data_IF_856779537154
#
_entry.id   IF_856779537154
#
_cell.length_a   1.000
_cell.length_b   1.000
_cell.length_c   1.000
_cell.angle_alpha   90.00
_cell.angle_beta   90.00
_cell.angle_gamma   90.00
#
_symmetry.space_group_name_H-M   'P 1'
#
loop_
_entity.id
_entity.type
_entity.pdbx_description
1 polymer ?
#
# COMPACT_ATOMS: atom_id res chain seq x y z
N UNK A 1 -7.16 32.87 27.67
CA UNK A 1 -6.41 32.04 26.07
C UNK A 1 -7.10 31.00 25.51
N UNK A 2 -8.13 31.62 24.54
CA UNK A 2 -8.93 30.54 23.22
C UNK A 2 -7.97 29.99 23.17
N UNK A 3 -7.97 28.49 23.07
CA UNK A 3 -7.32 27.38 22.50
C UNK A 3 -7.62 27.50 20.78
N UNK A 4 -7.14 28.04 20.28
CA UNK A 4 -6.88 28.14 18.54
C UNK A 4 -7.29 26.85 18.31
N UNK A 5 -8.91 26.18 17.97
CA UNK A 5 -8.88 25.40 17.26
C UNK A 5 -7.84 24.94 15.96
N UNK A 6 -6.80 23.86 16.14
CA UNK A 6 -5.99 23.63 14.35
C UNK A 6 -7.48 22.99 13.78
N UNK A 7 -7.34 23.60 13.01
CA UNK A 7 -8.14 22.62 11.74
C UNK A 7 -7.27 21.99 11.29
N UNK A 8 -8.20 20.68 11.74
CA UNK A 8 -6.81 19.06 11.40
C UNK A 8 -7.40 18.98 10.05
N UNK A 9 -6.45 19.23 9.35
CA UNK A 9 -6.33 18.62 7.89
C UNK A 9 -6.98 17.41 7.68
N UNK A 10 -7.78 16.82 6.50
CA UNK A 10 -8.83 16.01 6.19
C UNK A 10 -8.04 14.98 5.93
N UNK A 11 -6.25 15.24 5.20
CA UNK A 11 -5.38 13.81 4.56
C UNK A 11 -4.58 13.72 5.36
N UNK A 12 -4.11 12.59 5.89
CA UNK A 12 -2.95 12.07 5.95
C UNK A 12 -2.00 11.31 5.66
N UNK A 13 -0.40 11.58 4.89
CA UNK A 13 0.22 10.69 4.44
C UNK A 13 0.70 9.73 5.57
N UNK A 14 0.61 8.82 4.87
CA UNK A 14 1.18 7.10 6.13
C UNK A 14 2.30 6.77 5.45
N UNK A 15 3.53 7.24 6.00
CA UNK A 15 5.11 6.57 5.05
C UNK A 15 5.25 5.66 6.17
N UNK A 16 5.93 4.77 5.34
CA UNK A 16 6.77 3.59 5.98
C UNK A 16 8.20 3.13 5.26
N UNK A 17 8.85 3.42 6.31
CA UNK A 17 10.42 3.38 5.63
C UNK A 17 11.56 2.71 6.33
N UNK A 18 12.83 2.46 6.18
CA UNK A 18 13.19 2.46 6.82
C UNK A 18 14.95 2.82 7.13
N UNK A 19 15.93 3.16 7.77
CA UNK A 19 16.70 3.97 8.55
C UNK A 19 16.42 5.77 7.91
N UNK A 20 15.56 5.80 7.72
CA UNK A 20 15.26 7.50 6.75
C UNK A 20 15.53 8.67 7.97
N UNK A 21 15.72 9.71 7.74
CA UNK A 21 16.27 10.82 8.51
C UNK A 21 14.66 11.98 8.44
N UNK A 22 14.42 12.93 9.37
CA UNK A 22 13.22 13.65 8.95
C UNK A 22 13.38 14.62 7.64
N UNK A 23 14.16 14.11 6.55
CA UNK A 23 14.60 15.09 5.35
C UNK A 23 13.42 13.98 4.21
N UNK A 24 12.83 12.51 4.89
CA UNK A 24 11.70 11.91 4.10
C UNK A 24 10.50 12.89 3.66
N UNK A 25 10.43 13.64 5.20
CA UNK A 25 8.58 14.30 4.61
C UNK A 25 9.58 15.33 3.64
N UNK A 26 10.15 16.16 3.52
CA UNK A 26 10.34 16.65 2.27
C UNK A 26 10.84 16.43 0.91
N UNK A 27 11.87 14.98 0.99
CA UNK A 27 12.01 14.04 -0.53
C UNK A 27 10.52 13.62 -0.95
N UNK A 28 9.49 13.27 -0.18
CA UNK A 28 8.28 12.53 -0.80
C UNK A 28 7.40 13.91 -0.89
N UNK A 29 7.57 14.99 -0.84
CA UNK A 29 7.05 16.40 -0.98
C UNK A 29 5.40 16.16 0.12
N UNK A 30 5.53 15.92 1.36
CA UNK A 30 4.08 16.02 1.75
C UNK A 30 3.91 17.58 1.77
N UNK A 31 2.01 17.40 1.65
CA UNK A 31 1.88 19.05 1.89
C UNK A 31 0.27 18.70 2.91
N UNK A 32 0.26 17.93 3.42
CA UNK A 32 -0.75 18.05 4.53
C UNK A 32 -0.09 16.78 5.72
N UNK A 33 -0.90 16.57 7.22
CA UNK A 33 -0.63 15.85 8.17
C UNK A 33 0.77 14.45 7.98
N UNK A 34 1.25 14.18 8.47
CA UNK A 34 2.04 13.19 8.09
C UNK A 34 2.17 12.04 9.13
N UNK A 35 2.26 10.89 9.41
CA UNK A 35 3.12 9.67 10.12
C UNK A 35 4.15 9.46 9.58
N UNK A 36 4.86 9.00 9.81
CA UNK A 36 6.46 8.52 9.66
C UNK A 36 6.31 7.30 10.22
N UNK A 37 6.73 6.12 9.79
CA UNK A 37 6.90 4.97 10.78
C UNK A 37 8.50 4.39 10.00
N UNK A 38 9.47 4.86 10.86
CA UNK A 38 11.15 4.61 10.79
C UNK A 38 11.63 3.37 10.80
N UNK A 39 11.35 2.51 10.68
CA UNK A 39 12.17 0.96 10.86
C UNK A 39 13.77 1.14 11.35
N UNK A 40 14.19 1.42 12.15
CA UNK A 40 15.71 1.45 12.10
C UNK A 40 15.94 0.95 13.80
N UNK A 41 17.12 0.94 14.39
CA UNK A 41 17.67 0.65 15.65
C UNK A 41 17.66 0.62 17.03
N UNK A 42 16.76 1.87 16.91
CA UNK A 42 16.03 2.30 17.97
C UNK A 42 14.48 3.01 18.12
N UNK A 43 14.36 3.07 19.46
CA UNK A 43 13.08 3.86 19.23
C UNK A 43 12.80 4.96 19.72
N UNK A 44 12.26 5.47 19.34
CA UNK A 44 12.21 7.13 19.20
C UNK A 44 11.12 7.72 18.73
N UNK A 45 10.54 8.65 19.00
CA UNK A 45 9.16 9.62 19.16
C UNK A 45 9.70 11.33 18.53
N UNK A 46 9.00 11.85 18.04
CA UNK A 46 9.40 13.13 17.52
C UNK A 46 8.14 13.93 16.70
N UNK A 47 7.84 14.90 17.16
CA UNK A 47 6.87 15.52 16.33
C UNK A 47 7.24 16.80 16.17
N UNK A 48 6.83 17.43 14.99
CA UNK A 48 6.73 19.12 14.86
C UNK A 48 5.83 19.78 13.35
N UNK A 49 5.27 20.79 13.60
CA UNK A 49 4.44 21.60 12.83
C UNK A 49 5.84 22.11 11.42
N UNK A 50 5.14 22.11 10.35
CA UNK A 50 5.72 22.75 9.11
C UNK A 50 4.76 23.36 8.11
N UNK A 51 4.77 24.30 7.29
CA UNK A 51 4.53 24.77 6.39
C UNK A 51 4.31 24.33 5.23
N UNK A 52 3.58 23.56 4.68
CA UNK A 52 3.63 23.15 3.24
C UNK A 52 3.70 24.07 2.06
N UNK A 53 4.26 23.90 0.88
CA UNK A 53 4.61 24.86 -0.08
C UNK A 53 3.18 25.78 -0.86
N UNK A 54 1.94 25.11 0.16
CA UNK A 54 0.73 26.15 -0.29
C UNK A 54 0.66 26.39 0.70
N UNK A 55 1.29 27.17 2.02
CA UNK A 55 1.09 27.63 3.02
C UNK A 55 0.42 26.93 4.05
N UNK A 56 -0.12 25.66 4.16
CA UNK A 56 -0.71 25.14 4.53
C UNK A 56 0.18 24.48 6.26
N UNK A 57 -0.47 24.62 7.35
CA UNK A 57 0.22 24.15 8.44
C UNK A 57 0.15 22.92 8.75
N UNK A 58 0.82 22.11 8.44
CA UNK A 58 0.96 20.58 8.22
C UNK A 58 1.44 19.93 9.93
N UNK A 59 1.09 18.73 10.77
CA UNK A 59 2.20 18.10 11.62
C UNK A 59 2.68 17.11 10.97
N UNK A 60 3.46 16.84 11.60
CA UNK A 60 4.95 15.43 11.44
C UNK A 60 4.53 14.90 12.60
N UNK A 61 4.24 13.45 13.20
CA UNK A 61 4.35 12.43 13.52
C UNK A 61 5.76 11.49 12.96
N UNK A 62 6.65 11.45 13.46
CA UNK A 62 8.17 10.69 13.11
C UNK A 62 8.57 9.45 14.51
N UNK A 63 7.99 8.21 14.42
CA UNK A 63 8.22 6.92 14.85
C UNK A 63 9.14 6.26 14.53
N UNK A 64 10.40 6.34 15.20
CA UNK A 64 11.46 5.69 14.65
C UNK A 64 11.29 3.84 16.01
N UNK A 65 11.17 2.99 14.93
CA UNK A 65 10.63 1.83 15.76
C UNK A 65 11.98 0.53 15.42
N UNK A 66 12.36 -0.32 16.63
CA UNK A 66 13.22 -1.20 16.32
C UNK A 66 11.99 -2.76 15.46
N UNK A 67 10.72 -2.41 15.75
CA UNK A 67 9.66 -3.42 14.75
C UNK A 67 9.89 -3.72 13.43
N UNK A 68 9.66 -4.88 13.07
CA UNK A 68 10.09 -4.91 11.67
C UNK A 68 9.28 -5.82 10.74
N UNK A 69 8.93 -4.66 9.42
CA UNK A 69 7.59 -5.75 8.76
C UNK A 69 6.64 -4.15 7.91
N UNK A 70 6.72 -4.42 6.77
CA UNK A 70 6.04 -3.33 5.96
C UNK A 70 4.10 -3.12 6.57
N UNK A 71 4.13 -4.33 6.71
CA UNK A 71 2.52 -4.25 7.41
C UNK A 71 1.98 -4.02 8.84
N UNK A 72 3.37 -4.27 9.63
CA UNK A 72 3.33 -3.57 11.22
C UNK A 72 3.22 -2.54 10.69
N UNK A 73 4.20 -1.71 9.98
CA UNK A 73 4.45 -0.08 9.74
C UNK A 73 3.62 0.92 9.55
N UNK A 74 2.99 0.00 8.39
CA UNK A 74 1.30 0.30 7.76
C UNK A 74 0.46 0.59 9.06
N UNK A 75 0.56 -0.28 9.82
CA UNK A 75 -0.96 -0.38 10.79
C UNK A 75 -0.13 0.56 11.86
N UNK A 76 1.00 0.60 12.18
CA UNK A 76 1.42 1.71 12.70
C UNK A 76 1.11 2.94 12.95
N UNK A 77 1.40 3.38 11.34
CA UNK A 77 1.23 4.71 10.75
C UNK A 77 -0.62 4.86 10.93
N UNK A 78 -1.45 3.61 10.48
CA UNK A 78 -3.19 3.95 10.68
C UNK A 78 -3.57 4.41 11.93
N UNK A 79 -3.15 3.68 13.57
CA UNK A 79 -2.99 3.74 14.47
C UNK A 79 -2.72 5.37 15.13
N UNK A 80 -1.62 5.64 14.46
CA UNK A 80 -1.47 7.57 15.19
C UNK A 80 -1.75 8.28 14.34
N UNK A 81 -2.45 7.68 12.72
CA UNK A 81 -3.17 9.07 11.97
C UNK A 81 -4.43 9.77 13.14
N UNK A 82 -4.69 10.85 12.80
CA UNK A 82 -5.94 11.72 13.08
C UNK A 82 -6.51 11.91 12.47
N UNK A 83 -6.40 12.31 10.94
CA UNK A 83 -7.17 12.56 10.19
C UNK A 83 -8.16 11.74 9.36
N UNK A 84 -9.25 12.35 8.48
CA UNK A 84 -10.36 11.38 7.97
C UNK A 84 -9.82 10.47 7.31
N UNK A 85 -8.91 10.99 6.05
CA UNK A 85 -8.51 9.90 4.39
C UNK A 85 -7.21 10.03 4.83
N UNK A 86 -6.41 8.54 4.67
CA UNK A 86 -5.18 8.09 5.24
C UNK A 86 -4.64 8.06 3.66
N UNK A 87 -3.89 8.58 3.14
CA UNK A 87 -3.12 8.09 1.53
C UNK A 87 -1.84 7.28 2.32
N UNK A 88 -1.46 6.25 1.41
CA UNK A 88 -0.40 5.12 1.71
C UNK A 88 0.67 5.58 0.93
N UNK A 89 1.89 5.49 1.40
CA UNK A 89 3.29 6.21 0.82
C UNK A 89 4.53 5.54 1.32
N UNK A 90 4.89 4.95 0.55
CA UNK A 90 6.50 4.63 0.51
C UNK A 90 7.54 5.57 0.07
N UNK A 91 8.80 5.34 0.61
CA UNK A 91 10.20 6.04 0.57
C UNK A 91 10.60 6.93 -0.87
N UNK A 92 10.40 6.01 -1.60
CA UNK A 92 11.06 5.74 -3.12
C UNK A 92 10.01 6.59 -4.01
N UNK A 93 8.60 7.33 -3.07
CA UNK A 93 7.98 8.25 -4.62
C UNK A 93 7.86 10.11 -3.82
N UNK A 94 7.43 10.44 -4.89
CA UNK A 94 7.71 12.15 -4.79
C UNK A 94 5.95 12.67 -5.04
N UNK A 95 5.13 12.79 -4.06
CA UNK A 95 3.87 13.07 -3.76
C UNK A 95 3.66 14.48 -5.21
N UNK A 96 2.79 14.61 -5.71
CA UNK A 96 2.14 15.57 -6.64
C UNK A 96 1.88 17.24 -5.69
N UNK A 97 2.20 18.34 -6.06
CA UNK A 97 2.07 19.37 -5.13
C UNK A 97 1.23 19.66 -4.84
N UNK A 98 -0.14 19.63 -5.78
CA UNK A 98 -1.52 19.25 -5.58
C UNK A 98 -2.41 18.06 -5.05
N UNK A 99 -1.31 17.17 -4.68
CA UNK A 99 -2.22 15.64 -4.31
C UNK A 99 -3.66 15.87 -3.30
N UNK A 100 -3.39 16.58 -2.23
CA UNK A 100 -4.30 16.98 -1.50
C UNK A 100 -5.69 17.41 -1.77
N UNK A 101 -5.89 18.14 -2.84
CA UNK A 101 -6.89 18.82 -3.55
C UNK A 101 -7.66 17.61 -4.63
N UNK A 102 -6.16 17.03 -5.20
CA UNK A 102 -7.00 15.71 -5.94
C UNK A 102 -7.20 14.73 -5.40
N UNK A 103 -7.21 14.45 -3.97
CA UNK A 103 -7.88 13.19 -3.12
C UNK A 103 -9.10 13.68 -2.97
N UNK A 104 -9.21 15.33 -2.38
CA UNK A 104 -10.42 15.77 -1.72
C UNK A 104 -11.45 15.34 -3.17
N UNK A 105 -11.67 16.16 -4.27
CA UNK A 105 -11.50 15.80 -5.95
C UNK A 105 -12.26 14.63 -5.82
N UNK A 106 -11.59 13.72 -6.04
CA UNK A 106 -11.85 12.16 -5.80
C UNK A 106 -12.87 11.87 -4.42
N UNK A 107 -13.01 12.26 -3.65
CA UNK A 107 -14.14 12.20 -2.21
C UNK A 107 -15.13 13.29 -2.49
N UNK A 108 -14.75 14.15 -3.42
CA UNK A 108 -16.56 15.11 -3.58
C UNK A 108 -17.21 14.13 -5.04
N UNK A 109 -16.07 13.69 -5.65
CA UNK A 109 -17.18 12.85 -7.14
C UNK A 109 -18.01 11.91 -6.35
N UNK A 110 -16.97 10.72 -5.45
CA UNK A 110 -17.72 9.36 -4.76
C UNK A 110 -17.81 9.82 -3.31
N UNK A 111 -19.16 10.70 -2.75
CA UNK A 111 -19.05 10.92 -1.27
C UNK A 111 -19.14 9.87 -0.69
N UNK A 112 -19.74 8.87 -1.14
CA UNK A 112 -20.31 7.17 -0.25
C UNK A 112 -18.75 6.58 -0.39
N UNK A 113 -17.28 6.81 -1.23
CA UNK A 113 -15.97 5.99 -1.11
C UNK A 113 -15.64 6.15 0.19
N UNK A 114 -15.55 4.35 0.57
CA UNK A 114 -14.49 4.13 1.54
C UNK A 114 -12.95 4.16 1.38
N UNK A 115 -13.01 3.92 -0.11
CA UNK A 115 -11.73 3.68 -0.70
C UNK A 115 -11.36 3.98 -1.82
N UNK A 116 -10.74 4.94 -2.50
CA UNK A 116 -9.97 5.36 -3.52
C UNK A 116 -9.03 5.04 -4.12
N UNK A 117 -8.46 4.25 -5.27
CA UNK A 117 -7.25 4.32 -5.91
C UNK A 117 -7.15 5.22 -6.94
N UNK A 118 -6.20 6.10 -6.73
CA UNK A 118 -5.75 7.21 -7.59
C UNK A 118 -4.65 6.84 -8.68
N UNK A 119 -3.93 7.44 -9.77
CA UNK A 119 -3.40 6.99 -10.97
C UNK A 119 -2.24 7.69 -10.17
N UNK A 120 -1.13 6.63 -10.75
CA UNK A 120 0.42 7.13 -10.15
C UNK A 120 1.13 7.34 -11.82
N UNK A 121 2.28 8.20 -11.18
CA UNK A 121 3.10 8.15 -12.62
C UNK A 121 4.36 6.76 -12.44
N UNK A 122 4.27 5.94 -12.61
CA UNK A 122 5.50 4.84 -12.39
C UNK A 122 6.42 4.87 -14.14
N UNK A 123 6.15 5.80 -14.66
CA UNK A 123 6.54 5.27 -15.86
C UNK A 123 6.38 4.32 -16.81
N UNK A 124 5.71 3.11 -16.28
CA UNK A 124 5.39 1.82 -17.21
C UNK A 124 3.73 2.05 -17.43
N UNK A 125 2.94 1.72 -16.45
CA UNK A 125 1.54 1.29 -16.51
C UNK A 125 0.92 3.03 -16.90
N UNK A 126 0.10 2.20 -18.13
CA UNK A 126 -1.11 3.09 -18.04
C UNK A 126 -2.28 2.96 -17.57
N UNK A 127 -2.57 4.08 -16.81
CA UNK A 127 -3.94 4.34 -15.84
C UNK A 127 -5.09 4.30 -16.65
N UNK A 128 -5.91 3.83 -16.21
CA UNK A 128 -7.76 4.62 -16.93
C UNK A 128 -7.73 5.63 -16.95
N UNK A 129 -8.28 6.43 -17.91
CA UNK A 129 -8.46 7.79 -17.98
C UNK A 129 -9.98 8.48 -17.37
N UNK A 130 -10.24 7.02 -17.18
CA UNK A 130 -12.09 7.42 -16.45
C UNK A 130 -12.20 6.58 -15.19
N UNK A 131 -12.69 7.96 -14.59
CA UNK A 131 -13.22 7.20 -12.85
C UNK A 131 -14.66 5.83 -13.22
N UNK A 132 -14.18 5.34 -12.50
CA UNK A 132 -14.94 3.76 -12.13
C UNK A 132 -14.80 3.25 -10.88
N UNK A 133 -15.83 2.66 -10.32
CA UNK A 133 -16.12 1.34 -9.49
C UNK A 133 -14.93 0.23 -9.57
N UNK A 134 -14.34 -0.08 -8.71
CA UNK A 134 -13.42 -0.97 -8.72
C UNK A 134 -13.78 -2.12 -8.40
N UNK A 135 -13.08 -3.14 -9.41
CA UNK A 135 -13.36 -4.24 -10.04
C UNK A 135 -12.71 -5.49 -9.21
N UNK A 136 -12.84 -6.73 -9.23
CA UNK A 136 -11.67 -7.38 -8.80
C UNK A 136 -10.17 -7.83 -9.05
N UNK A 137 -10.28 -7.83 -10.77
CA UNK A 137 -9.07 -7.65 -12.00
C UNK A 137 -8.73 -5.88 -11.23
N UNK A 138 -9.14 -4.90 -11.05
CA UNK A 138 -8.81 -4.05 -10.78
C UNK A 138 -7.51 -4.17 -9.37
N UNK A 139 -8.53 -4.99 -8.22
CA UNK A 139 -7.59 -4.71 -7.04
C UNK A 139 -6.61 -5.71 -7.54
N UNK A 140 -5.97 -7.14 -8.33
CA UNK A 140 -4.89 -7.20 -8.67
C UNK A 140 -3.65 -6.92 -9.35
N UNK A 141 -3.91 -5.62 -9.92
CA UNK A 141 -3.47 -4.83 -10.57
C UNK A 141 -2.79 -3.70 -9.64
N UNK A 142 -3.10 -3.31 -8.47
CA UNK A 142 -3.05 -1.97 -7.58
C UNK A 142 -2.03 -2.49 -6.96
N UNK A 143 -1.10 -1.12 -6.55
CA UNK A 143 0.04 -1.15 -5.93
C UNK A 143 -0.46 -0.15 -4.60
N UNK A 144 0.56 0.15 -3.59
CA UNK A 144 0.30 0.58 -2.12
C UNK A 144 0.27 2.10 -2.44
N UNK A 145 0.95 2.74 -3.57
CA UNK A 145 1.05 4.39 -3.83
C UNK A 145 -0.02 4.88 -3.86
N UNK A 146 -0.93 4.00 -4.62
CA UNK A 146 -2.48 4.43 -5.32
C UNK A 146 -3.69 4.33 -4.09
N UNK A 147 -3.24 3.74 -3.06
CA UNK A 147 -4.22 3.66 -1.74
C UNK A 147 -4.56 4.77 -1.27
N UNK A 148 -5.97 5.15 -1.19
CA UNK A 148 -6.33 6.08 -0.56
C UNK A 148 -7.59 5.26 1.00
N UNK A 149 -7.86 5.76 1.82
CA UNK A 149 -9.03 5.41 2.50
C UNK A 149 -9.40 6.09 3.80
N UNK A 150 -10.75 6.03 4.08
CA UNK A 150 -11.43 6.81 5.12
C UNK A 150 -10.74 5.50 6.64
N UNK A 151 -9.71 6.15 7.18
CA UNK A 151 -9.60 5.88 8.49
C UNK A 151 -10.14 5.22 9.32
N UNK A 152 -11.50 6.15 10.04
CA UNK A 152 -12.76 5.29 10.82
C UNK A 152 -13.83 4.49 10.11
N UNK A 153 -13.94 4.59 8.94
CA UNK A 153 -13.97 3.39 8.31
C UNK A 153 -13.64 1.62 8.22
N UNK A 154 -12.04 2.05 7.99
CA UNK A 154 -11.30 0.80 8.10
C UNK A 154 -10.95 0.03 9.49
N UNK A 155 -10.68 1.13 10.21
CA UNK A 155 -10.64 0.52 12.20
C UNK A 155 -12.03 -0.09 12.49
N UNK A 156 -13.16 0.96 12.57
CA UNK A 156 -14.65 0.26 12.58
C UNK A 156 -14.36 -1.06 12.22
N UNK A 157 -14.75 -1.72 10.77
CA UNK A 157 -14.49 -2.47 10.66
C UNK A 157 -13.43 -3.70 10.76
N UNK A 158 -12.52 -3.64 11.97
CA UNK A 158 -11.36 -4.08 12.12
C UNK A 158 -10.14 -4.53 11.08
N UNK A 159 -10.16 -3.78 9.96
CA UNK A 159 -9.74 -3.99 9.01
C UNK A 159 -8.21 -3.58 9.44
N UNK A 160 -7.29 -4.21 8.49
CA UNK A 160 -5.84 -3.89 8.70
C UNK A 160 -4.59 -4.93 7.62
N UNK A 161 -3.55 -3.96 7.20
CA UNK A 161 -2.59 -4.74 6.82
C UNK A 161 -2.35 -6.61 7.51
N UNK A 162 -1.93 -7.20 6.59
CA UNK A 162 -1.82 -8.55 7.34
C UNK A 162 0.20 -9.01 7.64
N UNK A 163 -0.17 -8.69 8.73
CA UNK A 163 1.30 -8.71 9.40
C UNK A 163 2.27 -9.64 9.21
N UNK A 164 1.99 -10.53 8.72
CA UNK A 164 2.59 -11.85 7.82
C UNK A 164 2.69 -11.90 6.47
N UNK A 165 2.56 -10.83 5.98
CA UNK A 165 2.69 -10.69 4.46
C UNK A 165 3.65 -8.96 4.69
N UNK A 166 4.30 -8.92 2.93
CA UNK A 166 4.82 -7.95 2.82
C UNK A 166 6.65 -7.47 3.28
N UNK A 167 6.75 -6.84 2.84
CA UNK A 167 8.55 -6.91 2.89
C UNK A 167 8.83 -6.63 4.43
N UNK A 168 10.08 -7.47 4.92
CA UNK A 168 10.68 -7.98 6.55
C UNK A 168 9.99 -8.95 7.22
N UNK A 169 8.77 -9.59 6.40
CA UNK A 169 8.20 -11.20 7.02
C UNK A 169 8.71 -12.14 6.72
N UNK A 170 9.31 -12.19 5.81
CA UNK A 170 10.22 -13.34 4.81
C UNK A 170 9.13 -14.14 3.96
N UNK A 171 8.18 -13.94 4.02
CA UNK A 171 6.79 -14.42 3.02
C UNK A 171 6.90 -13.14 1.78
N UNK A 172 5.78 -13.54 0.95
CA UNK A 172 5.71 -12.97 -0.14
C UNK A 172 4.76 -11.28 -0.05
N UNK A 173 5.07 -10.66 -0.85
CA UNK A 173 4.18 -9.54 -0.64
C UNK A 173 2.76 -9.57 -1.27
N UNK A 174 2.19 -8.20 -1.57
CA UNK A 174 0.65 -8.93 -2.28
C UNK A 174 -0.19 -7.75 -0.50
N UNK A 175 0.00 -7.19 0.10
CA UNK A 175 -0.40 -6.96 1.67
C UNK A 175 -1.60 -6.33 1.22
N UNK A 176 -1.43 -5.13 0.13
CA UNK A 176 -2.26 -4.11 -0.38
C UNK A 176 -3.19 -5.09 -0.86
N UNK A 177 -2.90 -5.80 -1.87
CA UNK A 177 -3.95 -6.84 -2.56
C UNK A 177 -4.82 -6.99 -1.53
N UNK A 178 -4.08 -8.07 -0.42
CA UNK A 178 -4.67 -8.38 0.72
C UNK A 178 -5.90 -7.45 1.79
N UNK A 179 -4.91 -6.16 2.05
CA UNK A 179 -6.27 -5.18 2.39
C UNK A 179 -7.20 -4.79 1.34
N UNK A 180 -6.88 -4.75 0.41
CA UNK A 180 -8.50 -4.58 -0.32
C UNK A 180 -9.14 -5.34 -0.75
N UNK A 181 -8.99 -6.83 -0.98
CA UNK A 181 -9.85 -7.58 -0.71
C UNK A 181 -10.32 -7.89 0.28
N UNK A 182 -9.90 -7.85 1.54
CA UNK A 182 -10.75 -7.42 2.96
C UNK A 182 -11.63 -6.40 2.80
N UNK A 183 -11.34 -4.93 2.49
CA UNK A 183 -11.82 -4.08 2.51
C UNK A 183 -13.01 -4.27 1.62
N UNK A 184 -13.36 -5.15 0.37
CA UNK A 184 -14.09 -5.59 -0.61
C UNK A 184 -15.27 -6.71 -0.31
N UNK A 185 -14.67 -7.46 0.55
CA UNK A 185 -15.40 -8.84 1.81
C UNK A 185 -15.84 -7.95 2.47
N UNK A 186 -16.03 -7.23 3.17
CA UNK A 186 -16.57 -6.08 4.39
C UNK A 186 -17.27 -5.10 3.98
N UNK A 187 -17.58 -5.12 2.34
CA UNK A 187 -18.84 -4.34 1.64
C UNK A 187 -18.16 -2.83 1.66
N UNK A 188 -16.70 -2.70 1.82
CA UNK A 188 -16.67 -1.19 1.39
C UNK A 188 -16.87 -0.58 -0.07
N UNK A 189 -17.33 0.49 -0.14
CA UNK A 189 -17.39 0.87 -1.40
C UNK A 189 -16.22 1.61 -1.91
N UNK A 190 -15.94 1.21 -3.05
CA UNK A 190 -13.87 1.09 -3.88
C UNK A 190 -14.15 1.98 -4.96
N UNK A 191 -13.89 2.98 -5.59
CA UNK A 191 -13.71 3.48 -6.26
C UNK A 191 -12.10 3.84 -6.76
N UNK A 192 -11.88 3.93 -8.05
CA UNK A 192 -10.53 4.78 -8.57
C UNK A 192 -10.77 5.74 -9.76
N UNK A 193 -9.51 6.84 -9.31
CA UNK A 193 -9.81 7.94 -9.86
C UNK A 193 -9.12 8.40 -10.50
N UNK A 194 -8.80 9.15 -11.68
CA UNK A 194 -7.95 9.34 -13.07
C UNK A 194 -6.63 10.11 -12.23
N UNK A 195 -6.69 10.72 -11.68
CA UNK A 195 -6.02 12.01 -10.57
C UNK A 195 -4.88 11.27 -10.65
N UNK A 196 -3.85 12.04 -11.11
CA UNK A 196 -2.41 11.61 -10.52
C UNK A 196 -1.91 12.18 -9.51
N UNK A 197 -1.96 11.04 -8.51
CA UNK A 197 -1.47 12.00 -7.26
C UNK A 197 0.40 12.18 -6.82
N UNK A 198 0.90 10.61 -6.91
CA UNK A 198 2.67 10.54 -7.06
C UNK A 198 3.24 9.73 -8.61
N UNK A 199 4.69 10.24 -8.33
CA UNK A 199 5.08 9.86 -9.02
C UNK A 199 6.53 9.01 -8.01
N UNK A 200 6.45 7.64 -8.99
CA UNK A 200 7.23 6.81 -8.06
C UNK A 200 8.62 7.10 -9.26
N UNK A 201 9.83 6.92 -8.05
CA UNK A 201 11.09 6.70 -8.52
C UNK A 201 11.85 5.28 -8.42
N UNK A 202 11.00 4.52 -9.02
CA UNK A 202 12.19 2.77 -8.83
C UNK A 202 13.23 2.85 -9.72
N UNK A 203 14.12 2.39 -9.87
CA UNK A 203 15.56 2.56 -10.60
C UNK A 203 15.29 0.88 -11.39
N UNK A 204 14.91 -0.11 -10.21
CA UNK A 204 14.51 -1.69 -10.92
C UNK A 204 13.50 -2.18 -9.92
N UNK A 205 12.63 -3.31 -9.92
CA UNK A 205 12.12 -3.64 -9.27
C UNK A 205 12.60 -4.69 -8.50
N UNK A 206 13.46 -4.45 -6.78
CA UNK A 206 13.94 -4.79 -6.32
C UNK A 206 13.27 -6.62 -5.62
N UNK A 207 12.39 -6.66 -6.07
CA UNK A 207 11.36 -7.38 -5.14
C UNK A 207 11.67 -9.29 -6.14
N UNK A 208 11.54 -9.07 -7.40
CA UNK A 208 11.40 -9.45 -8.56
C UNK A 208 13.01 -10.15 -9.16
N UNK A 209 13.49 -11.59 -8.84
CA UNK A 209 14.79 -12.02 -8.64
C UNK A 209 14.42 -12.93 -9.95
N UNK A 210 13.37 -13.42 -10.82
CA UNK A 210 13.26 -14.42 -11.85
C UNK A 210 12.41 -15.13 -11.11
N UNK A 211 11.85 -16.17 -11.95
CA UNK A 211 10.86 -17.66 -11.20
C UNK A 211 11.50 -18.53 -10.77
N UNK A 212 12.23 -17.89 -9.50
CA UNK A 212 13.21 -19.32 -8.90
C UNK A 212 12.04 -19.93 -8.33
N UNK A 213 12.58 -21.11 -7.60
CA UNK A 213 12.23 -22.00 -6.51
C UNK A 213 11.42 -21.43 -5.02
N UNK A 214 12.10 -20.56 -4.46
CA UNK A 214 11.56 -19.71 -3.38
C UNK A 214 10.35 -18.98 -3.86
N UNK A 215 10.70 -18.02 -5.16
CA UNK A 215 9.47 -17.26 -6.26
C UNK A 215 7.80 -18.41 -5.69
N UNK A 216 8.17 -19.29 -6.04
CA UNK A 216 6.95 -19.93 -6.22
C UNK A 216 6.47 -20.84 -5.36
N UNK A 217 7.56 -21.12 -4.07
CA UNK A 217 7.36 -21.33 -2.78
C UNK A 217 5.94 -20.03 -2.16
N UNK A 218 6.96 -18.96 -2.35
CA UNK A 218 6.20 -17.93 -1.59
C UNK A 218 4.70 -17.47 -2.38
N UNK A 219 5.16 -17.53 -3.87
CA UNK A 219 3.67 -17.50 -4.70
C UNK A 219 2.21 -18.14 -4.00
N UNK A 220 2.74 -19.26 -3.91
CA UNK A 220 1.56 -20.57 -3.37
C UNK A 220 1.31 -20.28 -2.00
N UNK A 221 2.08 -19.39 -0.84
CA UNK A 221 1.35 -19.04 0.19
C UNK A 221 0.86 -18.24 0.00
N UNK A 222 0.98 -16.80 -0.41
CA UNK A 222 0.03 -15.89 -0.83
C UNK A 222 -0.83 -15.86 -1.25
N UNK A 223 -1.08 -17.07 -2.67
CA UNK A 223 -2.46 -17.08 -3.23
C UNK A 223 -3.54 -17.65 -2.02
N UNK A 224 -2.69 -18.36 -1.60
CA UNK A 224 -3.90 -19.36 -0.36
C UNK A 224 -4.37 -18.39 0.52
N UNK A 225 -3.31 -17.36 1.12
CA UNK A 225 -3.90 -15.84 1.93
C UNK A 225 -4.56 -14.84 1.49
N UNK A 226 -4.61 -14.69 0.19
CA UNK A 226 -5.69 -14.05 -0.27
C UNK A 226 -6.67 -14.25 -1.20
N UNK A 227 -6.63 -15.84 -1.58
CA UNK A 227 -8.01 -16.37 -2.04
C UNK A 227 -8.47 -17.34 -1.04
N UNK A 228 -7.95 -17.82 -0.57
CA UNK A 228 -8.64 -19.16 0.86
C UNK A 228 -8.03 -20.49 -0.05
N UNK A 229 -8.33 -21.65 0.28
CA UNK A 229 -7.90 -22.55 -0.45
C UNK A 229 -8.36 -22.91 -1.26
N UNK A 230 -9.78 -23.20 -1.94
CA UNK A 230 -10.03 -23.35 -3.26
C UNK A 230 -9.81 -22.40 -4.46
N UNK A 231 -9.88 -21.18 -4.22
CA UNK A 231 -9.87 -20.10 -5.17
C UNK A 231 -8.47 -20.26 -5.75
N UNK A 232 -7.72 -20.18 -4.76
CA UNK A 232 -6.11 -20.24 -4.71
C UNK A 232 -5.38 -21.37 -5.24
N UNK A 233 -5.90 -22.60 -5.47
CA UNK A 233 -5.95 -23.70 -6.35
C UNK A 233 -6.02 -23.01 -8.29
N UNK A 234 -7.58 -22.67 -8.32
CA UNK A 234 -8.16 -22.40 -9.46
C UNK A 234 -6.93 -21.36 -10.06
N UNK A 235 -6.97 -20.33 -8.99
CA UNK A 235 -5.78 -18.98 -9.08
C UNK A 235 -4.26 -19.85 -9.52
N UNK A 236 -3.29 -20.64 -8.84
CA UNK A 236 -2.00 -21.01 -8.89
C UNK A 236 -2.03 -22.03 -10.90
N UNK A 237 -3.41 -22.65 -11.19
CA UNK A 237 -3.55 -23.59 -12.40
C UNK A 237 -3.62 -22.99 -13.44
N UNK A 238 -4.51 -21.52 -13.53
CA UNK A 238 -4.24 -20.03 -14.49
C UNK A 238 -3.49 -19.80 -14.91
N UNK A 239 -2.46 -19.00 -13.39
CA UNK A 239 -1.05 -18.55 -13.79
C UNK A 239 -0.14 -19.64 -14.41
N UNK A 240 0.02 -21.00 -13.80
CA UNK A 240 0.82 -21.68 -14.52
C UNK A 240 0.78 -21.93 -16.10
N UNK A 241 -0.53 -21.99 -16.41
CA UNK A 241 -1.09 -21.87 -17.57
C UNK A 241 -0.69 -20.90 -18.85
N UNK A 242 -0.77 -19.36 -17.96
CA UNK A 242 -1.24 -18.27 -18.87
C UNK A 242 0.59 -17.95 -19.30
N UNK A 243 1.41 -18.21 -17.86
CA UNK A 243 2.64 -17.85 -18.16
C UNK A 243 4.11 -18.74 -18.06
N UNK A 244 3.03 -20.17 -18.69
CA UNK A 244 4.88 -21.02 -19.10
C UNK A 244 5.48 -20.93 -19.54
N UNK A 245 5.61 -19.80 -20.82
CA UNK A 245 6.76 -19.24 -21.17
C UNK A 245 7.34 -19.10 -20.54
N UNK A 246 7.41 -17.62 -19.67
CA UNK A 246 7.71 -16.92 -18.94
C UNK A 246 8.72 -17.50 -17.26
N UNK A 247 8.02 -18.72 -16.96
CA UNK A 247 8.25 -19.82 -16.12
C UNK A 247 9.74 -20.46 -16.78
N UNK A 248 9.24 -21.27 -17.78
CA UNK A 248 10.51 -21.86 -18.70
C UNK A 248 11.80 -21.14 -18.86
N UNK A 249 11.71 -19.35 -18.87
CA UNK A 249 13.08 -19.02 -18.59
C UNK A 249 14.35 -19.17 -17.36
N UNK A 250 13.59 -19.76 -16.19
CA UNK A 250 14.11 -19.79 -15.14
C UNK A 250 14.06 -21.06 -14.44
N UNK A 251 13.14 -21.88 -14.93
CA UNK A 251 12.27 -23.04 -14.27
C UNK A 251 11.76 -24.38 -15.39
N UNK A 252 11.50 -25.43 -14.51
CA UNK A 252 10.41 -26.13 -15.29
C UNK A 252 8.82 -26.10 -14.75
N UNK A 253 7.97 -25.71 -15.68
CA UNK A 253 6.58 -25.65 -15.02
C UNK A 253 6.25 -26.76 -13.92
N UNK A 254 6.49 -28.01 -14.06
CA UNK A 254 6.41 -29.14 -13.32
C UNK A 254 7.20 -28.59 -12.40
N UNK A 255 8.37 -28.05 -12.08
CA UNK A 255 9.24 -27.97 -10.34
C UNK A 255 8.29 -26.80 -10.32
N UNK A 256 8.00 -25.69 -10.99
CA UNK A 256 7.17 -24.87 -10.29
C UNK A 256 6.43 -24.59 -9.57
N UNK A 257 5.67 -25.73 -10.25
CA UNK A 257 3.93 -25.91 -9.51
C UNK A 257 4.22 -27.40 -8.22
N UNK A 258 5.42 -28.17 -8.36
CA UNK A 258 5.85 -28.25 -6.90
C UNK A 258 5.83 -27.68 -5.84
N UNK A 259 7.10 -27.09 -6.41
CA UNK A 259 7.22 -25.62 -5.32
C UNK A 259 5.99 -24.86 -4.72
N UNK A 260 5.05 -24.30 -5.72
CA UNK A 260 3.78 -23.66 -5.57
C UNK A 260 3.44 -24.50 -4.73
N UNK A 261 3.19 -25.70 -4.78
CA UNK A 261 1.81 -26.62 -4.17
C UNK A 261 2.47 -26.16 -2.63
N UNK A 262 4.14 -26.81 -2.23
CA UNK A 262 4.53 -27.00 -0.76
C UNK A 262 4.10 -25.47 -0.22
N UNK A 263 4.65 -24.20 -0.89
CA UNK A 263 3.87 -23.14 -0.33
C UNK A 263 2.89 -22.89 0.45
N UNK A 264 2.02 -23.63 -0.91
CA UNK A 264 0.23 -23.52 -0.27
C UNK A 264 -0.09 -24.04 0.58
N UNK A 265 0.59 -25.36 1.07
CA UNK A 265 0.52 -25.98 1.87
C UNK A 265 1.38 -25.22 3.44
N UNK A 266 2.29 -24.41 3.33
CA UNK A 266 3.07 -24.11 4.83
C UNK A 266 2.12 -22.93 5.29
N UNK A 267 1.90 -23.45 6.68
CA UNK A 267 1.05 -22.32 7.95
C UNK A 267 2.08 -21.45 8.28
N UNK A 268 2.60 -20.79 7.74
CA UNK A 268 3.48 -19.66 8.39
C UNK A 268 2.60 -18.52 9.02
#
# INVERSE_FOLDING_TARGET
MKEKSQKKNEVCVLISCMNQTKDIVYQTNVQSDVVVINQCNTDDFIEWDFEGNNGTQCHVKFISTTERGLSRSRNMAVNNCQSNICLVCDDDERLDDNYVNLIKEGYETYPDADVILFAINDGHHVFPSVSQKINFKTILRSNSQQITFKRDVVNNRGISFDVKMGSGTGNGGGEEIKFLLDCRKNGMKMYYHPNCITTVHQNESQWFHGYTDSYFVNFGWTSRRLFGSFVSLIYILYFMLSHRSLIRTDNTVLNAFRCTLRGWKENR
#
